data_IF_483883935722
#
_entry.id   IF_483883935722
#
_cell.length_a   1.000
_cell.length_b   1.000
_cell.length_c   1.000
_cell.angle_alpha   90.00
_cell.angle_beta   90.00
_cell.angle_gamma   90.00
#
_symmetry.space_group_name_H-M   'P 1'
#
loop_
_entity.id
_entity.type
_entity.pdbx_description
1 polymer ?
#
# COMPACT_ATOMS: atom_id res chain seq x y z
N UNK A 1 8.06 -41.57 45.48
CA UNK A 1 8.52 -40.12 45.53
C UNK A 1 6.92 -39.10 45.23
N UNK A 2 7.14 -38.08 46.37
CA UNK A 2 6.10 -37.82 46.70
C UNK A 2 6.18 -36.60 45.89
N UNK A 3 3.92 -36.83 45.53
CA UNK A 3 3.80 -36.09 44.22
C UNK A 3 3.77 -34.35 44.32
N UNK A 4 4.31 -34.40 45.78
CA UNK A 4 4.54 -32.50 45.79
C UNK A 4 5.44 -31.97 44.39
N UNK A 5 6.66 -33.32 44.64
CA UNK A 5 8.05 -32.82 44.10
C UNK A 5 7.85 -32.90 42.28
N UNK A 6 6.49 -33.92 41.69
CA UNK A 6 5.78 -33.05 40.64
C UNK A 6 5.41 -32.06 40.28
N UNK A 7 4.39 -31.36 41.33
CA UNK A 7 4.05 -30.02 41.16
C UNK A 7 4.60 -28.83 41.38
N UNK A 8 5.83 -29.14 41.88
CA UNK A 8 6.78 -28.16 42.07
C UNK A 8 7.66 -27.78 40.94
N UNK A 9 8.03 -28.81 40.07
CA UNK A 9 8.63 -29.03 38.85
C UNK A 9 7.79 -28.66 37.27
N UNK A 10 6.06 -28.45 37.79
CA UNK A 10 5.06 -27.74 37.11
C UNK A 10 5.00 -26.78 36.90
N UNK A 11 5.35 -25.60 37.97
CA UNK A 11 5.30 -24.27 38.30
C UNK A 11 6.09 -23.30 37.28
N UNK A 12 6.89 -23.27 37.00
CA UNK A 12 7.90 -22.75 36.12
C UNK A 12 6.99 -22.79 34.68
N UNK A 13 6.39 -23.53 33.96
CA UNK A 13 6.15 -23.81 32.59
C UNK A 13 4.91 -22.98 32.88
N UNK A 14 3.67 -22.79 33.47
CA UNK A 14 2.99 -21.91 33.45
C UNK A 14 2.69 -20.72 33.48
N UNK A 15 4.23 -20.02 34.31
CA UNK A 15 4.37 -18.85 34.58
C UNK A 15 4.98 -17.80 32.85
N UNK A 16 5.65 -19.20 31.77
CA UNK A 16 5.62 -18.22 30.80
C UNK A 16 4.79 -17.41 29.87
N UNK A 17 4.78 -16.23 30.02
CA UNK A 17 3.74 -15.70 29.23
C UNK A 17 4.63 -15.20 27.97
N UNK A 18 4.13 -16.22 26.94
CA UNK A 18 4.68 -15.92 25.15
C UNK A 18 4.67 -13.92 25.39
N UNK A 19 5.45 -13.66 25.66
CA UNK A 19 5.52 -12.49 24.97
C UNK A 19 5.65 -12.55 23.31
N UNK A 20 4.74 -12.97 22.72
CA UNK A 20 4.55 -12.49 21.01
C UNK A 20 5.24 -10.84 20.79
N UNK A 21 5.80 -10.65 19.90
CA UNK A 21 6.42 -9.72 19.35
C UNK A 21 4.56 -8.88 18.92
N UNK A 22 4.39 -8.58 19.60
CA UNK A 22 3.08 -7.49 18.70
C UNK A 22 3.60 -6.72 17.51
N UNK A 23 3.37 -7.12 16.60
CA UNK A 23 3.75 -6.41 15.54
C UNK A 23 3.22 -4.98 15.73
N UNK A 24 4.16 -4.06 16.29
CA UNK A 24 4.55 -2.79 16.35
C UNK A 24 3.91 -2.57 14.59
N UNK A 25 2.59 -2.54 14.28
CA UNK A 25 2.43 -2.84 12.57
C UNK A 25 3.40 -1.67 12.08
N UNK A 26 3.89 -1.50 11.21
CA UNK A 26 4.44 -0.69 10.50
C UNK A 26 3.47 -0.01 9.82
N UNK A 27 3.84 1.54 11.35
CA UNK A 27 2.90 2.81 10.98
C UNK A 27 3.35 3.45 10.19
N UNK A 28 3.44 3.57 9.19
CA UNK A 28 3.94 4.41 8.04
C UNK A 28 2.66 5.34 7.95
N UNK A 29 2.92 6.54 8.51
CA UNK A 29 1.64 7.61 8.72
C UNK A 29 1.84 8.49 7.29
N UNK A 30 0.89 8.14 6.39
CA UNK A 30 0.82 8.75 5.07
C UNK A 30 0.71 10.49 5.39
N UNK A 31 1.75 11.43 4.81
CA UNK A 31 1.44 12.73 4.67
C UNK A 31 1.35 12.85 3.13
N UNK A 32 1.62 12.33 1.83
CA UNK A 32 2.08 12.65 0.71
C UNK A 32 0.55 12.47 0.10
N UNK A 33 -0.22 11.64 -0.13
CA UNK A 33 -1.30 11.60 -0.92
C UNK A 33 -2.84 11.53 -0.02
N UNK A 34 -4.12 12.09 -0.86
CA UNK A 34 -5.03 11.96 -0.16
C UNK A 34 -6.56 11.63 -0.96
N UNK A 35 -7.09 10.53 -0.90
CA UNK A 35 -8.11 10.26 -1.30
C UNK A 35 -8.76 11.36 -2.77
N UNK A 36 -9.18 11.25 -4.01
CA UNK A 36 -9.49 12.38 -4.58
C UNK A 36 -8.59 12.77 -5.70
N UNK A 37 -7.31 12.90 -5.29
CA UNK A 37 -5.99 13.26 -6.24
C UNK A 37 -5.96 12.53 -7.27
N UNK A 38 -5.71 13.77 -8.41
CA UNK A 38 -5.70 13.43 -9.30
C UNK A 38 -4.40 14.65 -10.26
N UNK A 39 -3.53 14.01 -11.00
CA UNK A 39 -2.60 14.75 -11.91
C UNK A 39 -2.61 13.64 -12.70
N UNK A 40 -2.82 14.93 -14.43
CA UNK A 40 -2.41 14.07 -15.31
C UNK A 40 -1.11 14.68 -15.96
N UNK A 41 -0.03 14.21 -16.65
CA UNK A 41 1.01 14.32 -17.72
C UNK A 41 0.59 14.23 -19.51
N UNK A 42 0.96 15.13 -20.04
CA UNK A 42 0.81 15.30 -21.10
C UNK A 42 2.25 14.48 -21.50
N UNK A 43 2.22 13.44 -23.23
CA UNK A 43 3.28 13.23 -23.20
C UNK A 43 3.84 13.64 -24.60
N UNK A 44 4.31 14.37 -24.86
CA UNK A 44 4.69 15.21 -26.50
C UNK A 44 6.18 14.79 -26.58
N UNK A 45 6.01 14.98 -28.53
CA UNK A 45 7.35 14.79 -28.89
C UNK A 45 8.05 16.14 -29.58
N UNK A 46 9.22 17.01 -29.74
CA UNK A 46 9.39 17.70 -30.21
C UNK A 46 9.84 16.80 -31.54
N UNK A 47 9.51 17.19 -33.00
CA UNK A 47 9.87 16.38 -34.05
C UNK A 47 10.40 17.63 -34.97
N UNK A 48 11.76 17.60 -35.00
CA UNK A 48 12.11 19.64 -36.01
C UNK A 48 11.26 20.72 -35.41
N UNK A 49 10.48 21.31 -35.85
CA UNK A 49 9.63 22.18 -35.74
C UNK A 49 8.41 22.22 -35.03
N UNK A 50 7.46 21.15 -35.33
CA UNK A 50 6.62 21.19 -34.91
C UNK A 50 6.43 20.09 -33.11
N UNK A 51 5.69 20.59 -32.63
CA UNK A 51 5.17 19.92 -31.37
C UNK A 51 4.15 19.41 -31.35
N UNK A 52 4.14 17.98 -30.96
CA UNK A 52 2.60 17.58 -30.51
C UNK A 52 2.93 16.48 -29.33
N UNK A 53 1.48 16.28 -29.19
CA UNK A 53 0.80 15.72 -27.93
C UNK A 53 0.79 14.07 -28.67
N UNK A 54 1.12 13.02 -27.92
CA UNK A 54 1.07 12.13 -28.08
C UNK A 54 0.21 10.73 -27.54
N UNK A 55 -0.38 11.51 -25.97
CA UNK A 55 -0.63 10.73 -25.36
C UNK A 55 -0.86 11.29 -23.41
N UNK A 56 -1.19 10.65 -22.59
CA UNK A 56 -1.39 10.68 -21.28
C UNK A 56 -1.08 9.58 -20.69
N UNK A 57 -0.85 10.47 -19.38
CA UNK A 57 -0.74 9.38 -18.05
C UNK A 57 -0.96 10.30 -17.43
N UNK A 58 -2.11 9.45 -16.57
CA UNK A 58 -2.93 9.80 -15.38
C UNK A 58 -2.57 8.93 -14.26
N UNK A 59 -2.61 10.03 -12.97
CA UNK A 59 -2.37 9.18 -11.55
C UNK A 59 -3.10 9.86 -10.85
N UNK A 60 -4.41 8.83 -9.85
CA UNK A 60 -5.24 9.00 -9.24
C UNK A 60 -4.52 8.34 -8.28
N UNK A 61 -5.97 8.83 -6.99
CA UNK A 61 -5.98 8.30 -5.59
C UNK A 61 -7.43 8.27 -5.42
N UNK A 62 -7.92 7.23 -5.65
CA UNK A 62 -8.85 6.72 -5.30
C UNK A 62 -9.20 6.06 -3.63
N UNK A 63 -10.56 6.51 -2.71
CA UNK A 63 -10.37 5.74 -2.18
C UNK A 63 -11.57 4.31 -2.07
N UNK A 64 -10.64 3.17 -1.19
CA UNK A 64 -11.26 1.51 -1.36
C UNK A 64 -11.48 1.37 -0.19
N UNK A 65 -12.62 0.45 -0.05
CA UNK A 65 -13.05 -0.22 1.36
C UNK A 65 -12.55 -2.14 1.11
N UNK A 66 -11.74 -2.47 1.90
CA UNK A 66 -11.04 -3.77 1.84
C UNK A 66 -11.07 -4.14 3.42
N UNK A 67 -11.29 -5.84 3.73
CA UNK A 67 -11.71 -6.03 4.64
C UNK A 67 -12.12 -5.30 5.93
N UNK A 68 -13.43 -4.32 5.60
CA UNK A 68 -13.57 -3.45 6.85
C UNK A 68 -12.89 -2.22 7.05
N UNK A 69 -11.70 -2.14 6.50
CA UNK A 69 -10.68 -1.10 6.19
C UNK A 69 -10.79 -0.05 5.25
N UNK A 70 -11.05 1.36 5.71
CA UNK A 70 -10.60 2.51 4.39
C UNK A 70 -9.49 2.31 4.00
N UNK A 71 -9.06 2.25 2.43
CA UNK A 71 -7.81 2.42 2.23
C UNK A 71 -7.77 3.47 1.10
N UNK A 72 -6.35 3.78 0.60
CA UNK A 72 -5.92 4.69 -0.76
C UNK A 72 -5.59 3.71 -1.65
N UNK A 73 -6.33 3.46 -3.22
CA UNK A 73 -6.16 2.80 -3.81
C UNK A 73 -5.61 4.06 -5.48
N UNK A 74 -4.09 3.88 -5.56
CA UNK A 74 -3.74 4.56 -6.53
C UNK A 74 -3.37 4.04 -7.57
N UNK A 75 -3.86 4.44 -8.32
CA UNK A 75 -3.74 4.24 -9.82
C UNK A 75 -2.93 4.82 -10.45
N UNK A 76 -2.07 3.90 -11.69
CA UNK A 76 -1.87 4.82 -12.86
C UNK A 76 -2.34 4.50 -14.32
N UNK A 77 -3.20 5.36 -15.27
CA UNK A 77 -3.50 4.96 -15.96
C UNK A 77 -3.00 5.89 -17.58
N UNK A 78 -2.03 5.19 -18.35
CA UNK A 78 -1.92 5.50 -19.75
C UNK A 78 -2.51 5.67 -20.73
N UNK A 79 -2.65 6.52 -22.01
CA UNK A 79 -3.31 6.03 -23.13
C UNK A 79 -2.04 6.69 -24.24
N UNK A 80 -2.63 6.17 -25.47
CA UNK A 80 -2.09 6.99 -26.71
C UNK A 80 -3.09 7.66 -26.96
N UNK A 81 -3.05 9.09 -27.94
CA UNK A 81 -4.26 9.69 -28.49
C UNK A 81 -4.50 8.63 -29.87
N UNK A 82 -5.66 8.39 -30.10
CA UNK A 82 -6.21 7.38 -31.47
C UNK A 82 -5.63 7.85 -32.52
N UNK A 83 -5.27 9.24 -33.09
CA UNK A 83 -4.63 10.00 -33.76
C UNK A 83 -3.40 9.21 -34.54
N UNK A 84 -2.84 8.68 -33.98
CA UNK A 84 -1.77 7.76 -33.93
C UNK A 84 -1.68 6.25 -33.76
N UNK A 85 -3.23 6.07 -33.72
CA UNK A 85 -3.55 4.30 -33.99
C UNK A 85 -3.57 4.38 -35.87
N UNK A 86 -2.42 3.96 -36.41
CA UNK A 86 -2.65 3.44 -37.81
C UNK A 86 -2.76 2.30 -38.11
#
# INVERSE_FOLDING_TARGET
MKLYRLILLLTPIITLKAIAQQPDGCRVTNTAFVAGERICYEVSYTWFFIWTDVGEACFTVDSDNRFGKTLLHLKATGKSYPFYDW
#
